data_IF_625290204765
#
_entry.id   IF_625290204765
#
_cell.length_a   1.000
_cell.length_b   1.000
_cell.length_c   1.000
_cell.angle_alpha   90.00
_cell.angle_beta   90.00
_cell.angle_gamma   90.00
#
_symmetry.space_group_name_H-M   'P 1'
#
loop_
_entity.id
_entity.type
_entity.pdbx_description
1 polymer ?
#
# COMPACT_ATOMS: atom_id res chain seq x y z
N UNK A 1 10.62 -2.63 26.51
CA UNK A 1 10.84 -2.83 25.00
C UNK A 1 9.48 -2.93 24.56
N UNK A 2 9.08 -2.16 23.94
CA UNK A 2 7.66 -2.16 23.69
C UNK A 2 7.16 -1.72 22.50
N UNK A 3 6.23 -2.53 21.71
CA UNK A 3 5.73 -2.68 20.45
C UNK A 3 6.59 -2.59 19.59
N UNK A 4 6.49 -3.86 18.70
CA UNK A 4 6.94 -4.22 17.81
C UNK A 4 5.97 -3.50 16.45
N UNK A 5 6.27 -1.99 15.96
CA UNK A 5 5.52 -1.68 15.13
C UNK A 5 5.20 -2.11 13.82
N UNK A 6 4.10 -2.32 13.18
CA UNK A 6 3.43 -2.82 12.04
C UNK A 6 4.67 -2.42 11.15
N UNK A 7 4.99 -3.37 9.96
CA UNK A 7 5.87 -2.70 8.53
C UNK A 7 4.76 -3.30 7.51
N UNK A 8 4.75 -1.93 6.70
CA UNK A 8 3.81 -2.35 5.52
C UNK A 8 4.82 -2.80 4.64
N UNK A 9 4.26 -3.21 3.69
CA UNK A 9 5.26 -4.03 2.82
C UNK A 9 4.79 -3.52 1.78
N UNK A 10 5.22 -2.92 0.44
CA UNK A 10 4.84 -2.45 -0.78
C UNK A 10 4.92 -3.08 -1.97
N UNK A 11 4.67 -4.10 -2.86
CA UNK A 11 4.39 -5.34 -3.44
C UNK A 11 4.39 -4.66 -4.81
N UNK A 12 5.43 -4.86 -5.86
CA UNK A 12 5.14 -4.02 -7.18
C UNK A 12 3.96 -4.55 -8.02
N UNK A 13 3.78 -5.85 -7.72
CA UNK A 13 2.11 -6.44 -8.40
C UNK A 13 0.58 -5.68 -7.99
N UNK A 14 0.52 -4.85 -6.89
CA UNK A 14 -0.71 -3.81 -6.46
C UNK A 14 -1.24 -4.59 -4.81
N UNK A 15 0.10 -4.73 -3.99
CA UNK A 15 -0.52 -5.33 -2.86
C UNK A 15 0.86 -4.69 -2.03
N UNK A 16 -0.26 -4.21 -0.56
CA UNK A 16 0.30 -3.94 0.72
C UNK A 16 0.17 -4.62 1.70
N UNK A 17 1.62 -5.39 2.26
CA UNK A 17 1.49 -6.02 3.18
C UNK A 17 1.48 -5.86 4.86
N UNK A 18 1.33 -6.42 5.70
CA UNK A 18 1.82 -6.30 6.76
C UNK A 18 2.52 -7.26 7.24
N UNK A 19 3.67 -6.88 8.14
CA UNK A 19 4.32 -7.67 9.33
C UNK A 19 4.42 -7.06 10.37
N UNK A 20 3.87 -8.01 11.68
CA UNK A 20 3.75 -7.22 12.79
C UNK A 20 4.12 -8.91 13.63
N UNK A 21 4.93 -8.56 14.52
CA UNK A 21 5.35 -8.91 15.63
C UNK A 21 6.81 -10.10 14.46
N UNK A 22 7.43 -9.83 13.77
CA UNK A 22 8.10 -10.33 12.70
C UNK A 22 7.37 -11.61 11.81
N UNK A 23 5.91 -11.66 11.76
CA UNK A 23 5.33 -12.36 10.66
C UNK A 23 4.20 -11.66 9.91
N UNK A 24 4.13 -12.12 9.01
CA UNK A 24 3.82 -11.80 7.83
C UNK A 24 2.25 -12.26 7.45
N UNK A 25 1.44 -11.05 8.09
CA UNK A 25 -0.24 -11.59 7.82
C UNK A 25 -0.92 -12.02 6.82
N UNK A 26 -1.71 -13.02 6.99
CA UNK A 26 -2.75 -13.40 5.91
C UNK A 26 -2.95 -12.62 5.08
N UNK A 27 -4.04 -11.79 5.44
CA UNK A 27 -4.56 -10.60 4.64
C UNK A 27 -3.17 -9.42 4.45
N UNK A 28 -3.72 -9.07 2.95
CA UNK A 28 -3.15 -7.29 2.73
C UNK A 28 -3.79 -6.41 3.31
N UNK A 29 -2.86 -5.19 3.19
CA UNK A 29 -3.76 -4.20 4.18
C UNK A 29 -4.12 -3.51 2.64
N UNK A 30 -4.07 -3.85 1.92
CA UNK A 30 -4.52 -3.24 0.47
C UNK A 30 -4.35 -4.66 -0.63
N UNK A 31 -5.37 -4.65 -1.52
CA UNK A 31 -5.36 -5.01 -2.60
C UNK A 31 -5.67 -4.75 -4.02
N UNK A 32 -5.01 -4.00 -4.91
CA UNK A 32 -5.26 -3.27 -5.93
C UNK A 32 -4.67 -3.87 -7.36
N UNK A 33 -4.47 -5.05 -7.20
CA UNK A 33 -3.62 -5.80 -8.40
C UNK A 33 -4.58 -5.40 -9.61
N UNK A 34 -5.81 -4.96 -9.83
CA UNK A 34 -6.80 -4.87 -10.58
C UNK A 34 -6.12 -3.94 -11.98
N UNK A 35 -6.08 -2.68 -11.19
CA UNK A 35 -6.11 -1.39 -11.89
C UNK A 35 -4.25 -1.39 -11.58
N UNK A 36 -3.57 -2.24 -11.80
CA UNK A 36 -2.08 -1.98 -11.68
C UNK A 36 -1.50 -3.14 -13.07
N UNK A 37 -0.38 -2.07 -13.33
CA UNK A 37 0.33 -2.52 -14.68
C UNK A 37 1.65 -2.64 -14.02
N UNK A 38 2.54 -4.06 -13.97
CA UNK A 38 3.47 -4.20 -13.20
C UNK A 38 4.29 -4.40 -14.19
N UNK A 39 5.52 -4.92 -13.83
CA UNK A 39 7.12 -4.87 -14.50
C UNK A 39 8.08 -3.58 -15.08
N UNK A 40 9.47 -3.88 -15.02
CA UNK A 40 10.12 -2.71 -15.19
C UNK A 40 9.90 -1.95 -14.08
N UNK A 41 9.81 -0.73 -14.13
CA UNK A 41 9.49 0.30 -13.23
C UNK A 41 7.99 0.60 -12.86
N UNK A 42 7.42 0.24 -13.37
CA UNK A 42 6.23 0.01 -13.58
C UNK A 42 5.38 -0.67 -12.25
N UNK A 43 4.53 -0.45 -11.80
CA UNK A 43 3.52 -0.93 -10.73
C UNK A 43 2.90 -0.11 -9.80
N UNK A 44 3.31 -0.87 -8.00
CA UNK A 44 2.79 0.21 -7.17
C UNK A 44 4.23 0.26 -6.41
N UNK A 45 4.58 1.87 -6.00
CA UNK A 45 5.76 2.02 -6.12
C UNK A 45 5.78 2.91 -4.99
N UNK A 46 5.05 3.91 -4.29
CA UNK A 46 4.97 4.27 -3.03
C UNK A 46 3.28 4.28 -2.19
N UNK A 47 3.40 4.02 -0.91
CA UNK A 47 2.60 4.49 -0.03
C UNK A 47 2.77 5.80 1.09
N UNK A 48 2.19 6.63 1.29
CA UNK A 48 1.98 7.32 2.21
C UNK A 48 0.86 7.14 3.21
N UNK A 49 0.91 7.28 4.59
CA UNK A 49 -0.27 7.76 5.56
C UNK A 49 -0.02 9.06 5.86
N UNK A 50 -1.71 9.35 5.63
CA UNK A 50 -2.20 10.66 6.17
C UNK A 50 -1.12 11.02 7.84
N UNK A 51 -1.09 12.16 8.29
CA UNK A 51 -0.10 12.45 9.13
C UNK A 51 -1.35 12.16 10.62
N UNK A 52 -2.85 12.40 10.47
CA UNK A 52 -3.64 12.00 10.94
C UNK A 52 -4.54 10.39 10.89
N UNK A 53 -3.35 9.87 10.83
CA UNK A 53 -4.23 8.26 10.09
C UNK A 53 -4.63 7.60 11.05
N UNK A 54 -3.49 7.29 12.36
CA UNK A 54 -4.67 7.27 13.49
C UNK A 54 -5.98 7.57 13.53
N UNK A 55 -6.45 8.77 13.41
CA UNK A 55 -7.63 9.56 13.63
C UNK A 55 -8.34 9.17 12.14
N UNK A 56 -8.44 9.25 10.83
CA UNK A 56 -8.78 9.34 9.77
C UNK A 56 -8.86 8.00 8.75
N UNK A 57 -7.88 7.67 9.09
CA UNK A 57 -7.68 6.36 8.40
C UNK A 57 -7.68 6.86 6.90
N UNK A 58 -6.81 7.66 6.35
CA UNK A 58 -6.64 7.87 5.25
C UNK A 58 -5.12 7.56 4.72
N UNK A 59 -4.59 6.98 3.45
CA UNK A 59 -3.78 6.77 2.89
C UNK A 59 -3.80 7.15 1.26
N UNK A 60 -2.53 7.31 0.83
CA UNK A 60 -2.35 7.54 -0.60
C UNK A 60 -1.48 6.49 -1.10
N UNK A 61 -1.66 6.01 -2.35
CA UNK A 61 -0.62 5.29 -2.81
C UNK A 61 -0.11 5.82 -4.23
N UNK A 62 0.59 5.96 -4.91
CA UNK A 62 1.73 6.20 -6.13
C UNK A 62 1.70 4.60 -6.70
N UNK A 63 1.16 4.56 -8.15
CA UNK A 63 1.27 3.29 -8.61
C UNK A 63 1.37 3.87 -10.40
N UNK A 64 1.66 2.58 -11.36
CA UNK A 64 1.50 2.63 -12.61
C UNK A 64 0.18 1.84 -12.73
N UNK A 65 -0.56 2.31 -13.72
CA UNK A 65 -2.03 1.98 -13.95
C UNK A 65 -1.66 0.75 -15.48
N UNK A 66 -2.57 0.04 -15.85
CA UNK A 66 -2.63 -0.18 -17.45
C UNK A 66 -2.29 -0.02 -18.72
N UNK A 67 -2.72 1.14 -18.41
CA UNK A 67 -1.98 2.17 -19.54
C UNK A 67 -0.58 2.60 -19.63
N UNK A 68 -0.33 2.41 -18.46
CA UNK A 68 1.32 3.10 -18.61
C UNK A 68 1.29 4.14 -17.75
N UNK A 69 -0.47 5.12 -17.50
CA UNK A 69 -0.11 6.15 -16.16
C UNK A 69 -0.06 6.09 -14.91
N UNK A 70 0.64 7.24 -14.60
CA UNK A 70 1.28 7.23 -12.92
C UNK A 70 -0.62 7.84 -12.54
N UNK A 71 -0.77 7.14 -11.84
CA UNK A 71 -1.82 7.57 -10.79
C UNK A 71 -1.25 7.66 -9.49
N UNK A 72 -1.82 8.25 -8.57
CA UNK A 72 -2.17 9.05 -7.42
C UNK A 72 -3.63 8.79 -6.40
N UNK A 73 -3.81 7.92 -5.77
CA UNK A 73 -5.67 7.49 -5.44
C UNK A 73 -5.38 7.85 -3.62
N UNK A 74 -6.25 8.20 -3.22
CA UNK A 74 -6.65 7.90 -1.72
C UNK A 74 -7.52 6.98 -1.82
N UNK A 75 -6.92 6.25 0.09
CA UNK A 75 -8.37 4.92 -0.03
C UNK A 75 -8.07 5.03 1.77
N UNK A 76 -9.29 5.46 2.28
CA UNK A 76 -9.78 5.45 3.48
C UNK A 76 -11.58 5.34 3.93
N UNK A 77 -11.46 5.84 5.29
CA UNK A 77 -13.01 5.70 5.26
C UNK A 77 -13.86 6.51 4.40
N UNK A 78 -15.45 5.83 4.07
CA UNK A 78 -16.09 6.28 3.16
C UNK A 78 -17.08 6.90 4.69
#
# INVERSE_FOLDING_TARGET
MDRDPRLFIVEQEGRIRIVKSGQLLATPFLDITGPVGAGGERGLLSVAFHPSYATNGYIYVDYTDNNGDTRIRTFGKR
#
